data_IF_058276811104
#
_entry.id   IF_058276811104
#
_cell.length_a   1.000
_cell.length_b   1.000
_cell.length_c   1.000
_cell.angle_alpha   90.00
_cell.angle_beta   90.00
_cell.angle_gamma   90.00
#
_symmetry.space_group_name_H-M   'P 1'
#
loop_
_entity.id
_entity.type
_entity.pdbx_description
1 polymer ?
#
# COMPACT_ATOMS: atom_id res chain seq x y z
N UNK A 1 -5.26 22.33 3.07
CA UNK A 1 -4.57 20.81 2.63
C UNK A 1 -4.44 21.42 0.54
N UNK A 2 -5.96 22.42 -0.02
CA UNK A 2 -5.46 22.91 -1.23
C UNK A 2 -4.21 23.57 -1.10
N UNK A 3 -4.00 24.89 -0.64
CA UNK A 3 -2.88 25.69 -0.30
C UNK A 3 -1.71 25.02 -0.75
N UNK A 4 -1.16 23.97 0.56
CA UNK A 4 0.02 23.04 0.52
C UNK A 4 -0.27 22.47 -0.51
N UNK A 5 -0.51 22.13 -1.26
CA UNK A 5 -0.81 21.17 -2.36
C UNK A 5 -0.38 22.32 -3.65
N UNK A 6 -0.44 23.06 -3.83
CA UNK A 6 -0.35 24.43 -4.65
C UNK A 6 1.23 25.02 -4.81
N UNK A 7 1.41 24.95 -3.20
CA UNK A 7 2.96 25.38 -2.73
C UNK A 7 4.16 24.33 -3.41
N UNK A 8 3.84 23.19 -2.89
CA UNK A 8 4.76 21.84 -3.28
C UNK A 8 4.33 21.69 -4.58
N UNK A 9 3.27 21.63 -5.28
CA UNK A 9 3.24 21.43 -7.10
C UNK A 9 4.06 22.64 -7.61
N UNK A 10 4.15 23.68 -7.22
CA UNK A 10 4.79 24.85 -7.60
C UNK A 10 6.60 24.60 -7.56
N UNK A 11 6.86 23.72 -6.33
CA UNK A 11 8.33 23.36 -5.79
C UNK A 11 8.32 21.93 -7.11
N UNK A 12 7.85 21.34 -6.92
CA UNK A 12 7.85 19.93 -8.42
C UNK A 12 7.91 20.36 -9.25
N UNK A 13 7.47 21.43 -9.96
CA UNK A 13 7.04 21.68 -11.50
C UNK A 13 8.03 21.06 -12.19
N UNK A 14 9.68 21.83 -12.10
CA UNK A 14 10.40 21.49 -13.14
C UNK A 14 11.09 19.57 -12.84
N UNK A 15 10.74 19.42 -11.77
CA UNK A 15 10.78 17.91 -11.73
C UNK A 15 9.80 17.16 -12.47
N UNK A 16 8.70 17.43 -12.03
CA UNK A 16 7.30 17.50 -13.15
C UNK A 16 7.71 16.82 -14.61
N UNK A 17 8.27 17.90 -15.04
CA UNK A 17 8.65 18.57 -16.33
C UNK A 17 9.74 16.88 -16.80
N UNK A 18 10.78 17.34 -16.30
CA UNK A 18 11.47 16.10 -15.77
C UNK A 18 11.39 14.56 -16.19
N UNK A 19 10.84 13.98 -15.33
CA UNK A 19 10.07 12.89 -15.42
C UNK A 19 9.32 12.56 -16.68
N UNK A 20 8.60 13.90 -17.09
CA UNK A 20 7.92 13.47 -18.21
C UNK A 20 8.67 13.53 -18.96
N UNK A 21 10.00 14.29 -19.77
CA UNK A 21 10.73 14.14 -20.04
C UNK A 21 11.42 12.61 -20.43
N UNK A 22 12.05 12.22 -19.01
CA UNK A 22 12.30 10.85 -18.99
C UNK A 22 11.67 9.82 -19.60
N UNK A 23 10.18 9.82 -19.26
CA UNK A 23 9.21 9.51 -19.63
C UNK A 23 9.08 9.04 -21.27
N UNK A 24 9.36 10.09 -21.54
CA UNK A 24 9.49 10.35 -23.37
C UNK A 24 10.69 9.58 -24.11
N UNK A 25 11.98 9.79 -23.00
CA UNK A 25 12.94 9.02 -23.77
C UNK A 25 13.19 7.66 -23.40
N UNK A 26 12.60 6.84 -22.41
CA UNK A 26 12.64 5.65 -22.40
C UNK A 26 10.94 5.22 -23.44
N UNK A 27 10.03 5.62 -23.24
CA UNK A 27 9.25 5.28 -24.75
C UNK A 27 9.91 5.30 -25.87
N UNK A 28 10.55 6.19 -25.82
CA UNK A 28 11.06 6.59 -27.49
C UNK A 28 12.45 4.98 -27.35
N UNK A 29 13.84 4.72 -26.59
CA UNK A 29 13.56 3.64 -26.17
C UNK A 29 13.47 2.35 -26.29
N UNK A 30 12.29 2.06 -25.98
CA UNK A 30 11.43 1.24 -25.80
C UNK A 30 10.93 0.86 -27.38
N UNK A 31 10.49 1.67 -28.03
CA UNK A 31 10.26 1.47 -29.34
C UNK A 31 11.27 1.19 -30.00
N UNK A 32 12.63 1.75 -29.81
CA UNK A 32 13.31 1.45 -30.90
C UNK A 32 13.98 0.19 -30.91
N UNK A 33 14.34 -0.19 -28.93
CA UNK A 33 14.30 -1.70 -29.23
C UNK A 33 12.96 -2.73 -29.62
N UNK A 34 12.00 -2.31 -29.48
CA UNK A 34 10.91 -3.22 -30.08
C UNK A 34 10.72 -3.30 -31.39
N UNK A 35 11.02 -2.24 -31.89
CA UNK A 35 10.73 -2.20 -33.45
C UNK A 35 11.75 -3.51 -34.12
N UNK A 36 12.77 -3.49 -33.39
CA UNK A 36 14.11 -4.49 -33.80
C UNK A 36 13.42 -5.79 -33.62
N UNK A 37 13.11 -5.84 -32.07
CA UNK A 37 13.09 -7.60 -31.87
C UNK A 37 11.65 -8.00 -32.54
N UNK A 38 10.99 -6.84 -32.38
CA UNK A 38 9.70 -6.92 -33.23
C UNK A 38 9.43 -7.84 -34.77
N UNK A 39 10.57 -6.90 -35.17
CA UNK A 39 10.81 -7.27 -36.64
C UNK A 39 11.64 -8.59 -37.05
N UNK A 40 12.69 -8.70 -35.86
CA UNK A 40 13.06 -9.88 -35.99
C UNK A 40 11.84 -11.31 -35.97
N UNK A 41 11.24 -11.21 -34.62
CA UNK A 41 10.05 -11.70 -34.71
C UNK A 41 9.21 -12.19 -35.61
N UNK A 42 8.81 -11.10 -36.32
CA UNK A 42 8.07 -11.37 -37.80
C UNK A 42 8.84 -12.37 -38.63
N UNK A 43 9.79 -11.59 -39.06
CA UNK A 43 10.58 -12.25 -40.11
C UNK A 43 10.94 -13.37 -39.93
N UNK A 44 11.50 -13.92 -38.41
CA UNK A 44 11.77 -15.49 -38.52
C UNK A 44 9.93 -15.92 -38.38
N UNK A 45 8.99 -15.92 -37.98
CA UNK A 45 7.88 -16.16 -37.46
C UNK A 45 7.55 -16.63 -39.11
N UNK A 46 7.01 -15.33 -40.18
CA UNK A 46 6.99 -15.58 -41.68
C UNK A 46 7.75 -16.55 -42.27
N UNK A 47 9.15 -16.51 -42.12
CA UNK A 47 10.19 -17.75 -42.80
C UNK A 47 9.54 -19.43 -42.45
N UNK A 48 9.46 -19.67 -40.67
CA UNK A 48 8.57 -20.30 -39.98
C UNK A 48 7.43 -20.69 -41.02
N UNK A 49 6.51 -20.18 -41.08
CA UNK A 49 5.10 -20.14 -41.61
C UNK A 49 5.48 -20.64 -42.81
N UNK A 50 6.31 -20.01 -44.29
CA UNK A 50 6.58 -20.49 -45.25
C UNK A 50 6.64 -22.15 -45.27
N UNK A 51 7.66 -22.68 -44.10
CA UNK A 51 8.68 -23.76 -44.58
C UNK A 51 7.41 -24.58 -43.98
N UNK A 52 6.40 -23.89 -43.35
CA UNK A 52 5.56 -25.53 -42.66
C UNK A 52 4.44 -25.72 -43.08
N UNK A 53 4.33 -24.83 -44.00
CA UNK A 53 2.81 -24.51 -45.42
C UNK A 53 2.04 -23.96 -44.29
N UNK A 54 2.16 -23.28 -43.08
CA UNK A 54 1.41 -22.68 -42.51
C UNK A 54 0.22 -21.03 -43.38
N UNK A 55 0.87 -20.62 -44.83
CA UNK A 55 -0.22 -19.87 -45.50
C UNK A 55 -0.64 -18.77 -44.87
N UNK A 56 -1.24 -17.88 -44.84
CA UNK A 56 -1.81 -16.70 -44.38
C UNK A 56 -1.49 -16.49 -42.60
N UNK A 57 -2.56 -17.42 -41.87
CA UNK A 57 -2.77 -17.59 -41.11
C UNK A 57 -1.67 -17.68 -40.04
N UNK A 58 -0.35 -18.18 -40.69
CA UNK A 58 1.35 -17.89 -39.82
C UNK A 58 1.48 -16.87 -39.76
N UNK A 59 1.21 -16.05 -40.92
CA UNK A 59 2.30 -14.68 -41.25
C UNK A 59 1.05 -13.57 -40.18
N UNK A 60 -0.17 -14.01 -39.70
CA UNK A 60 -0.64 -13.02 -38.96
C UNK A 60 -0.66 -13.33 -37.52
N UNK A 61 -0.03 -14.59 -37.47
CA UNK A 61 0.47 -15.19 -35.68
C UNK A 61 1.65 -14.49 -35.36
N UNK A 62 2.51 -14.56 -36.81
CA UNK A 62 3.59 -13.49 -36.83
C UNK A 62 3.97 -12.39 -36.46
N UNK A 63 2.83 -11.42 -37.32
CA UNK A 63 2.32 -9.73 -37.16
C UNK A 63 2.40 -9.75 -35.25
N UNK A 64 1.22 -10.91 -35.11
CA UNK A 64 0.44 -10.32 -33.83
C UNK A 64 1.36 -10.73 -32.79
N UNK A 65 2.71 -11.63 -32.61
CA UNK A 65 4.02 -11.77 -31.84
C UNK A 65 4.18 -10.65 -32.26
N UNK A 66 5.15 -10.34 -33.03
CA UNK A 66 6.12 -9.04 -33.66
C UNK A 66 5.69 -7.61 -32.56
N UNK A 67 3.96 -7.63 -32.96
CA UNK A 67 3.52 -6.55 -31.85
C UNK A 67 3.32 -6.51 -30.47
N UNK A 68 3.05 -7.67 -30.11
CA UNK A 68 3.54 -7.93 -28.47
C UNK A 68 4.53 -8.32 -27.87
N UNK A 69 5.89 -8.25 -28.64
CA UNK A 69 7.08 -8.12 -28.56
C UNK A 69 7.78 -6.74 -28.39
N UNK A 70 6.93 -5.57 -29.45
CA UNK A 70 7.28 -4.27 -29.48
C UNK A 70 6.53 -3.64 -28.12
N UNK A 71 5.10 -3.97 -27.68
CA UNK A 71 4.44 -3.64 -26.69
C UNK A 71 5.01 -3.95 -25.56
N UNK A 72 5.81 -5.10 -25.00
CA UNK A 72 6.34 -5.97 -23.97
C UNK A 72 7.86 -5.18 -23.94
N UNK A 73 8.25 -4.44 -25.12
CA UNK A 73 9.26 -3.50 -24.78
C UNK A 73 9.53 -2.33 -24.56
N UNK A 74 8.34 -1.58 -24.80
CA UNK A 74 7.98 -0.53 -24.11
C UNK A 74 7.50 -0.58 -23.11
N UNK A 75 6.42 -1.56 -22.34
CA UNK A 75 6.22 -2.01 -21.08
C UNK A 75 7.26 -1.74 -19.88
N UNK A 76 8.32 -2.48 -20.89
CA UNK A 76 9.36 -2.93 -19.58
C UNK A 76 10.17 -1.43 -19.14
N UNK A 77 9.70 -0.52 -19.72
CA UNK A 77 10.41 0.76 -18.94
C UNK A 77 9.60 1.38 -18.08
N UNK A 78 8.06 0.78 -17.85
CA UNK A 78 7.66 1.18 -16.76
C UNK A 78 8.46 1.31 -15.17
N UNK A 79 8.80 0.06 -15.40
CA UNK A 79 9.73 0.13 -13.69
C UNK A 79 11.21 1.09 -13.77
N UNK A 80 11.79 1.44 -14.58
CA UNK A 80 13.02 1.96 -14.77
C UNK A 80 12.03 3.77 -14.61
N UNK A 81 10.83 4.09 -15.28
CA UNK A 81 10.24 5.32 -15.07
C UNK A 81 9.67 5.19 -13.61
N UNK A 82 9.34 4.43 -13.24
CA UNK A 82 8.65 4.17 -11.68
C UNK A 82 9.18 4.52 -10.55
N UNK A 83 10.46 3.69 -10.33
CA UNK A 83 11.53 4.35 -9.49
C UNK A 83 12.17 5.51 -9.65
N UNK A 84 12.21 5.68 -10.51
CA UNK A 84 12.46 7.51 -10.99
C UNK A 84 11.11 8.44 -10.49
N UNK A 85 10.09 8.09 -10.64
CA UNK A 85 8.54 8.78 -9.87
C UNK A 85 8.82 8.44 -8.47
N UNK A 86 9.38 7.54 -7.89
CA UNK A 86 9.00 7.17 -6.43
C UNK A 86 10.21 8.31 -5.98
N UNK A 87 11.64 8.22 -6.51
CA UNK A 87 12.94 8.79 -6.06
C UNK A 87 12.20 10.62 -5.80
N UNK A 88 12.50 11.01 -6.97
CA UNK A 88 12.11 12.14 -7.20
C UNK A 88 10.74 13.13 -6.86
N UNK A 89 9.66 12.23 -7.22
CA UNK A 89 8.56 13.09 -6.74
C UNK A 89 7.91 12.29 -5.56
N UNK A 90 7.38 11.06 -5.40
CA UNK A 90 7.31 10.81 -4.38
C UNK A 90 8.52 11.34 -2.39
N UNK A 91 9.44 11.27 -2.88
CA UNK A 91 10.01 11.60 -1.93
C UNK A 91 10.24 13.02 -1.81
N UNK A 92 10.36 13.86 -2.48
CA UNK A 92 9.95 15.48 -2.63
C UNK A 92 8.41 15.36 -1.37
N UNK A 93 7.44 14.95 -1.91
CA UNK A 93 6.43 15.12 -1.37
C UNK A 93 6.34 14.82 0.49
N UNK A 94 6.76 13.63 0.60
CA UNK A 94 7.49 13.10 1.65
C UNK A 94 7.86 13.93 2.47
N UNK A 95 9.31 14.23 2.32
CA UNK A 95 10.26 15.25 2.64
C UNK A 95 9.34 16.62 3.37
N UNK A 96 8.65 17.39 1.95
CA UNK A 96 7.91 18.40 2.51
C UNK A 96 6.76 18.14 3.98
N UNK A 97 6.60 17.09 3.72
CA UNK A 97 5.33 16.82 4.66
C UNK A 97 6.19 16.49 5.75
N UNK A 98 6.69 16.03 5.79
CA UNK A 98 7.81 15.50 7.12
C UNK A 98 9.00 15.53 6.82
N UNK A 99 9.91 16.62 7.26
CA UNK A 99 11.37 16.44 7.20
C UNK A 99 12.04 15.43 7.97
N UNK A 100 11.64 14.69 8.75
CA UNK A 100 12.20 13.67 9.19
C UNK A 100 12.02 12.49 9.14
N UNK A 101 11.22 12.19 7.59
CA UNK A 101 10.95 11.03 7.14
C UNK A 101 11.82 10.78 6.42
N UNK A 102 11.84 9.47 6.22
CA UNK A 102 12.96 8.47 5.57
C UNK A 102 11.86 8.15 4.28
N UNK A 103 12.13 8.12 3.24
CA UNK A 103 11.59 7.12 2.37
C UNK A 103 11.97 6.06 1.68
N UNK A 104 11.83 4.50 1.47
CA UNK A 104 12.57 3.34 0.74
C UNK A 104 11.62 2.65 0.05
N UNK A 105 11.44 3.48 -1.17
CA UNK A 105 10.43 2.57 -2.21
C UNK A 105 10.58 0.96 -2.29
N UNK A 106 11.68 0.43 -2.35
CA UNK A 106 11.99 -0.95 -2.35
C UNK A 106 12.18 -1.76 -0.89
N UNK A 107 11.48 -1.34 -0.23
CA UNK A 107 11.70 -2.11 1.41
C UNK A 107 10.33 -1.66 1.72
N UNK A 108 9.70 -2.68 2.76
CA UNK A 108 8.82 -2.63 3.43
C UNK A 108 8.28 -3.29 4.82
N UNK A 109 7.41 -3.42 5.29
CA UNK A 109 7.73 -3.76 6.54
C UNK A 109 7.75 -5.11 6.68
N UNK A 110 8.17 -5.93 7.60
CA UNK A 110 8.06 -7.46 7.01
C UNK A 110 7.39 -8.03 7.75
N UNK A 111 7.25 -9.26 7.36
CA UNK A 111 5.64 -9.74 7.36
C UNK A 111 5.82 -10.64 8.44
N UNK A 112 6.74 -10.97 9.18
CA UNK A 112 7.09 -10.98 10.70
C UNK A 112 6.34 -9.62 11.96
N UNK A 113 6.46 -9.00 11.23
CA UNK A 113 6.01 -7.64 12.08
C UNK A 113 4.38 -7.89 11.58
N UNK A 114 4.21 -7.70 10.55
CA UNK A 114 3.38 -7.94 10.17
C UNK A 114 1.65 -8.73 10.80
N UNK A 115 2.47 -10.29 10.82
CA UNK A 115 2.01 -11.27 11.31
C UNK A 115 1.87 -11.33 13.24
N UNK A 116 3.38 -10.28 13.78
CA UNK A 116 3.27 -9.61 15.29
C UNK A 116 2.23 -8.59 15.47
N UNK A 117 1.72 -8.37 14.95
CA UNK A 117 0.23 -7.26 14.91
C UNK A 117 -0.93 -7.93 15.70
N UNK A 118 -0.97 -9.22 15.37
CA UNK A 118 -2.66 -10.35 15.84
C UNK A 118 -3.75 -9.32 15.09
N UNK A 119 -3.34 -8.22 14.34
CA UNK A 119 -5.05 -8.18 13.42
C UNK A 119 -5.38 -9.36 12.68
N UNK A 120 -4.36 -9.94 12.14
CA UNK A 120 -4.66 -11.09 11.39
C UNK A 120 -4.54 -12.78 12.12
N UNK A 121 -5.77 -13.51 11.24
CA UNK A 121 -5.59 -14.97 12.20
C UNK A 121 -4.81 -15.61 11.32
N UNK A 122 -5.17 -15.29 9.74
CA UNK A 122 -4.26 -16.49 8.94
C UNK A 122 -2.85 -15.78 8.66
N UNK A 123 -2.41 -16.98 8.45
CA UNK A 123 -0.42 -16.55 7.83
C UNK A 123 -0.62 -16.03 6.45
N UNK A 124 -0.28 -15.10 5.94
CA UNK A 124 -0.27 -15.31 4.21
C UNK A 124 0.75 -16.58 3.14
N UNK A 125 -0.17 -16.84 2.52
CA UNK A 125 0.78 -17.79 1.51
C UNK A 125 1.93 -16.66 0.65
N UNK A 126 1.35 -15.49 0.82
CA UNK A 126 2.11 -14.77 -0.44
C UNK A 126 2.18 -12.95 0.34
N UNK A 127 3.70 -12.61 0.71
CA UNK A 127 3.62 -11.50 1.45
C UNK A 127 4.32 -10.35 0.69
N UNK A 128 3.86 -9.11 -0.06
CA UNK A 128 4.32 -7.96 -0.26
C UNK A 128 4.37 -6.93 0.36
N UNK A 129 5.57 -6.42 0.43
CA UNK A 129 5.62 -4.84 1.18
C UNK A 129 6.87 -3.70 0.39
N UNK A 130 6.19 -2.83 0.10
CA UNK A 130 6.91 -1.87 -0.34
C UNK A 130 6.64 -0.55 0.17
N UNK A 131 7.29 0.50 -0.45
CA UNK A 131 7.02 2.21 -0.14
C UNK A 131 7.08 2.25 1.87
N UNK A 132 8.21 1.73 2.21
CA UNK A 132 8.44 1.98 3.75
C UNK A 132 8.76 3.56 3.62
N UNK A 133 7.86 4.25 4.69
CA UNK A 133 7.57 5.59 5.25
C UNK A 133 8.40 5.41 6.77
N UNK A 134 9.18 5.86 7.21
CA UNK A 134 9.31 5.92 8.55
C UNK A 134 9.72 7.28 9.07
N UNK A 135 9.69 7.65 10.41
CA UNK A 135 10.15 9.19 10.20
C UNK A 135 9.81 9.49 11.84
N UNK A 136 9.48 10.61 12.35
CA UNK A 136 9.28 11.57 13.34
C UNK A 136 8.28 12.22 12.86
N UNK A 137 6.82 12.39 13.94
CA UNK A 137 6.31 13.49 14.18
C UNK A 137 6.29 14.29 15.50
N UNK A 138 6.99 15.42 15.51
CA UNK A 138 7.09 15.76 17.06
C UNK A 138 7.85 14.96 18.16
N UNK A 139 7.07 14.72 18.88
CA UNK A 139 7.16 13.14 19.93
C UNK A 139 6.85 12.08 18.95
N UNK A 140 6.37 11.26 18.10
CA UNK A 140 6.36 10.51 17.73
C UNK A 140 6.49 9.33 16.67
N UNK A 141 7.55 8.67 16.81
CA UNK A 141 7.82 8.09 15.91
C UNK A 141 6.84 7.09 15.20
N UNK A 142 7.57 6.77 13.91
CA UNK A 142 5.99 5.88 13.55
C UNK A 142 6.72 5.27 12.01
N UNK A 143 6.38 4.54 11.30
CA UNK A 143 6.53 3.16 10.39
C UNK A 143 5.07 3.42 9.51
N UNK A 144 5.28 3.00 8.12
CA UNK A 144 4.37 3.00 7.18
C UNK A 144 5.05 2.38 5.79
N UNK A 145 3.96 1.55 5.59
CA UNK A 145 4.35 0.65 4.18
C UNK A 145 3.12 0.44 3.38
N UNK A 146 2.74 0.03 2.37
CA UNK A 146 1.99 -0.48 1.40
C UNK A 146 2.20 -1.98 1.77
N UNK A 147 1.12 -2.88 2.38
CA UNK A 147 1.11 -3.91 2.08
C UNK A 147 0.01 -5.33 1.19
N UNK A 148 0.62 -6.09 0.32
CA UNK A 148 -0.63 -7.25 0.18
C UNK A 148 -0.06 -8.28 0.79
N UNK A 149 -1.45 -8.81 1.54
CA UNK A 149 -1.24 -10.36 2.03
C UNK A 149 -1.90 -11.40 1.50
N UNK A 150 -1.71 -12.26 1.46
CA UNK A 150 -2.69 -12.80 0.06
C UNK A 150 -2.52 -14.15 0.63
N UNK A 151 -3.89 -15.06 0.48
CA UNK A 151 -3.96 -16.49 0.64
C UNK A 151 -4.43 -17.32 -0.16
N UNK A 152 -3.66 -18.75 -0.20
CA UNK A 152 -3.91 -19.46 -1.00
C UNK A 152 -5.41 -20.54 -1.27
N UNK A 153 -6.52 -20.53 -1.42
CA UNK A 153 -7.64 -20.94 -1.27
C UNK A 153 -7.60 -22.14 -3.09
N UNK A 154 -8.46 -23.31 -2.31
CA UNK A 154 -8.20 -24.56 -3.31
C UNK A 154 -9.22 -24.92 -3.49
N UNK A 155 -10.16 -24.97 -4.60
CA UNK A 155 -12.14 -25.22 -4.85
C UNK A 155 -11.51 -26.58 -5.57
N UNK A 156 -12.65 -27.49 -5.08
CA UNK A 156 -12.69 -28.98 -5.86
C UNK A 156 -14.09 -28.60 -6.69
N UNK A 157 -14.60 -28.85 -8.03
CA UNK A 157 -15.82 -28.83 -8.21
C UNK A 157 -16.02 -30.57 -8.54
N UNK A 158 -17.37 -30.62 -8.45
CA UNK A 158 -17.74 -31.71 -8.71
C UNK A 158 -17.36 -32.96 -9.73
N UNK A 159 -16.58 -32.77 -10.59
CA UNK A 159 -15.59 -32.86 -11.93
C UNK A 159 -14.48 -33.69 -11.06
N UNK A 160 -13.68 -33.44 -9.74
CA UNK A 160 -12.75 -33.01 -9.32
C UNK A 160 -11.67 -32.31 -9.77
N UNK A 161 -11.64 -31.23 -10.46
CA UNK A 161 -10.99 -30.15 -11.31
C UNK A 161 -10.46 -29.10 -9.73
N UNK A 162 -9.54 -29.18 -9.84
CA UNK A 162 -8.74 -27.95 -8.66
C UNK A 162 -8.64 -26.57 -8.94
N UNK A 163 -9.00 -26.10 -8.56
CA UNK A 163 -8.84 -24.28 -9.19
C UNK A 163 -7.91 -23.87 -7.83
N UNK A 164 -6.99 -23.14 -7.96
CA UNK A 164 -6.70 -22.33 -7.27
C UNK A 164 -6.65 -20.83 -7.34
N UNK A 165 -6.84 -20.03 -5.71
CA UNK A 165 -7.57 -18.80 -6.28
C UNK A 165 -6.94 -17.94 -4.87
N UNK A 166 -6.09 -17.29 -5.52
CA UNK A 166 -5.54 -16.11 -4.17
C UNK A 166 -6.46 -15.13 -3.74
N UNK A 167 -6.74 -14.87 -2.24
CA UNK A 167 -7.15 -14.26 -1.98
C UNK A 167 -6.74 -13.03 -0.77
N UNK A 168 -6.88 -11.77 -0.66
CA UNK A 168 -6.19 -10.73 -0.25
C UNK A 168 -6.51 -10.60 1.65
N UNK A 169 -5.84 -11.27 2.18
CA UNK A 169 -5.79 -11.37 3.95
C UNK A 169 -6.00 -9.53 3.95
N UNK A 170 -5.52 -8.82 3.60
CA UNK A 170 -5.16 -7.50 3.29
C UNK A 170 -4.44 -6.94 2.49
N UNK A 171 -4.73 -5.64 2.07
CA UNK A 171 -4.47 -4.74 0.68
C UNK A 171 -4.44 -3.43 1.29
N UNK A 172 -3.62 -2.37 1.14
CA UNK A 172 -3.28 -1.19 1.98
C UNK A 172 -2.35 -0.33 2.99
N UNK A 173 -2.04 0.24 3.61
CA UNK A 173 -1.31 0.89 4.25
C UNK A 173 -1.69 -0.26 5.68
N UNK A 174 -0.27 0.20 6.45
CA UNK A 174 -0.03 -0.34 7.67
C UNK A 174 1.04 0.45 8.16
N UNK A 175 0.17 0.70 9.61
CA UNK A 175 0.62 2.27 9.78
C UNK A 175 1.18 1.75 11.61
N UNK A 176 2.72 1.85 11.60
CA UNK A 176 2.98 1.55 13.37
C UNK A 176 3.19 2.85 13.68
N UNK A 177 3.00 3.79 15.21
CA UNK A 177 3.63 4.51 15.37
C UNK A 177 3.30 4.32 16.74
N UNK A 178 4.69 5.07 17.54
CA UNK A 178 4.91 5.14 19.22
C UNK A 178 3.73 5.44 19.80
N UNK A 179 3.47 4.64 20.97
CA UNK A 179 2.10 4.94 21.36
C UNK A 179 2.69 5.78 23.10
N UNK A 180 1.66 6.77 23.41
CA UNK A 180 1.91 7.83 24.06
C UNK A 180 2.38 7.00 25.96
N UNK A 181 1.21 5.84 26.25
CA UNK A 181 1.27 4.93 27.37
C UNK A 181 2.37 3.60 26.76
N UNK A 182 2.81 3.34 28.27
CA UNK A 182 3.62 1.54 28.40
C UNK A 182 2.77 1.18 28.99
N UNK A 183 2.59 -0.21 28.01
CA UNK A 183 1.38 -1.09 28.10
C UNK A 183 2.45 -2.57 27.68
N UNK A 184 2.25 -3.69 28.37
CA UNK A 184 2.47 -4.72 28.32
C UNK A 184 1.62 -6.17 27.28
N UNK A 185 -0.11 -5.74 27.65
CA UNK A 185 -0.85 -6.47 27.34
C UNK A 185 -1.66 -6.02 26.05
N UNK A 186 -2.25 -6.95 25.17
CA UNK A 186 -2.66 -6.85 23.63
C UNK A 186 -4.04 -6.78 23.79
N UNK A 187 -4.11 -5.58 23.24
CA UNK A 187 -5.73 -4.97 23.12
C UNK A 187 -5.37 -4.58 21.44
N UNK A 188 -6.82 -5.68 20.97
CA UNK A 188 -7.05 -5.59 19.39
C UNK A 188 -8.64 -5.13 19.12
N UNK A 189 -8.87 -3.84 18.11
CA UNK A 189 -9.86 -3.31 18.11
C UNK A 189 -10.42 -3.51 16.46
N UNK A 190 -11.65 -4.63 16.61
CA UNK A 190 -11.99 -5.01 15.10
C UNK A 190 -13.10 -4.24 15.05
N UNK A 191 -13.65 -3.92 13.60
CA UNK A 191 -15.09 -4.17 13.17
C UNK A 191 -15.82 -5.10 13.20
N UNK A 192 -16.82 -4.85 14.07
CA UNK A 192 -18.00 -6.01 14.45
C UNK A 192 -18.29 -6.91 13.65
N UNK A 193 -17.52 -7.91 14.08
CA UNK A 193 -17.18 -9.19 13.04
C UNK A 193 -17.30 -10.22 13.91
N UNK A 194 -18.87 -11.29 13.57
CA UNK A 194 -19.79 -12.35 14.70
C UNK A 194 -18.69 -13.72 14.56
N UNK A 195 -17.26 -13.80 13.63
CA UNK A 195 -16.59 -14.51 14.49
C UNK A 195 -15.12 -14.15 13.80
N UNK A 196 -14.70 -14.05 15.35
CA UNK A 196 -12.85 -14.20 15.52
C UNK A 196 -12.97 -14.80 16.77
N UNK A 197 -13.33 -15.99 17.45
CA UNK A 197 -12.77 -16.63 18.30
C UNK A 197 -11.08 -16.55 18.75
N UNK A 198 -10.87 -15.53 18.99
CA UNK A 198 -9.10 -14.80 19.43
C UNK A 198 -8.76 -16.11 20.65
N UNK A 199 -8.25 -16.90 20.46
CA UNK A 199 -7.82 -17.93 21.62
C UNK A 199 -6.59 -17.06 22.13
N UNK A 200 -6.74 -16.20 23.34
CA UNK A 200 -6.09 -15.89 23.84
C UNK A 200 -6.67 -14.60 24.89
N UNK A 201 -7.55 -14.36 24.12
CA UNK A 201 -8.51 -12.71 24.83
C UNK A 201 -9.52 -12.50 24.69
N UNK A 202 -10.03 -11.84 25.79
CA UNK A 202 -11.24 -11.60 26.33
C UNK A 202 -12.09 -10.36 25.65
N UNK A 203 -12.90 -10.54 25.53
CA UNK A 203 -14.07 -9.10 24.96
C UNK A 203 -14.06 -8.04 26.09
N UNK A 204 -13.79 -7.28 25.68
CA UNK A 204 -13.92 -5.85 26.73
C UNK A 204 -14.36 -4.97 26.24
N UNK A 205 -15.60 -4.93 27.52
CA UNK A 205 -16.46 -4.02 27.38
C UNK A 205 -16.14 -2.52 27.92
N UNK A 206 -16.29 -1.54 26.90
CA UNK A 206 -16.10 0.07 26.91
C UNK A 206 -18.01 0.55 26.96
N UNK A 207 -17.54 1.61 27.65
CA UNK A 207 -18.81 2.59 27.92
C UNK A 207 -18.89 3.57 27.09
N UNK A 208 -18.80 3.62 25.69
CA UNK A 208 -19.40 4.17 24.81
C UNK A 208 -19.70 3.66 23.61
N UNK A 209 -21.06 4.20 23.68
CA UNK A 209 -21.96 2.94 22.78
C UNK A 209 -21.91 2.96 21.56
N UNK A 210 -21.65 4.14 20.96
CA UNK A 210 -21.16 4.11 19.38
C UNK A 210 -19.89 3.77 19.19
N UNK A 211 -19.03 3.72 20.11
CA UNK A 211 -17.88 2.58 19.78
C UNK A 211 -18.25 1.12 19.60
N UNK A 212 -18.82 1.20 20.51
CA UNK A 212 -19.78 -0.57 20.30
C UNK A 212 -19.80 -0.50 19.80
N UNK A 213 -21.14 -0.26 19.15
CA UNK A 213 -21.91 -0.55 17.78
C UNK A 213 -21.08 -0.93 16.59
N UNK A 214 -19.73 0.05 16.74
CA UNK A 214 -19.05 0.05 15.79
C UNK A 214 -17.95 -1.04 15.63
N UNK A 215 -17.02 -1.55 16.76
CA UNK A 215 -15.87 -1.93 17.04
C UNK A 215 -15.78 -3.09 18.44
N UNK A 216 -15.46 -3.85 18.52
CA UNK A 216 -15.18 -5.20 19.09
C UNK A 216 -13.93 -5.05 19.82
N UNK A 217 -13.52 -5.24 20.61
CA UNK A 217 -12.58 -4.74 21.53
C UNK A 217 -12.33 -6.59 22.44
N UNK A 218 -11.01 -7.01 22.11
CA UNK A 218 -10.16 -8.23 22.30
C UNK A 218 -8.95 -7.68 23.41
N UNK A 219 -9.32 -7.90 24.54
CA UNK A 219 -7.66 -8.01 24.76
C UNK A 219 -6.97 -8.68 25.91
N UNK A 220 -5.71 -8.98 26.46
CA UNK A 220 -5.20 -9.78 26.97
C UNK A 220 -5.55 -9.53 28.78
N UNK A 221 -5.63 -8.25 28.77
CA UNK A 221 -5.48 -7.47 30.29
C UNK A 221 -7.37 -6.25 30.02
N UNK A 222 -7.90 -7.05 30.35
CA UNK A 222 -9.41 -5.42 30.33
C UNK A 222 -8.90 -3.98 31.22
N UNK A 223 -7.86 -4.20 32.30
CA UNK A 223 -7.47 -3.06 32.88
C UNK A 223 -7.00 -2.08 32.35
N UNK A 224 -5.83 -2.55 31.26
CA UNK A 224 -4.88 -2.41 30.69
C UNK A 224 -5.61 -1.66 29.25
N UNK A 225 -6.41 -2.43 28.93
CA UNK A 225 -7.32 -2.01 27.37
C UNK A 225 -8.36 -0.91 27.48
N UNK A 226 -9.09 -0.90 28.79
CA UNK A 226 -9.73 0.74 29.13
C UNK A 226 -8.42 2.26 29.78
N UNK A 227 -7.53 1.48 30.32
CA UNK A 227 -6.12 2.78 30.01
C UNK A 227 -5.90 2.88 28.97
N UNK A 228 -5.59 2.07 28.22
CA UNK A 228 -5.63 2.64 26.56
C UNK A 228 -6.73 3.27 25.86
N UNK A 229 -7.99 2.83 26.05
CA UNK A 229 -8.81 2.96 25.21
C UNK A 229 -10.21 3.82 26.09
N UNK A 230 -9.38 5.40 26.29
CA UNK A 230 -10.07 6.11 26.94
C UNK A 230 -11.67 6.73 25.81
N UNK A 231 -12.35 7.10 26.58
CA UNK A 231 -13.34 7.75 26.14
C UNK A 231 -12.87 8.61 24.59
N UNK A 232 -11.66 9.76 24.89
CA UNK A 232 -11.20 10.41 24.07
C UNK A 232 -10.50 9.68 22.56
N UNK A 233 -9.87 8.66 23.15
CA UNK A 233 -9.42 7.58 21.68
C UNK A 233 -10.45 7.32 21.53
N UNK A 234 -11.87 6.97 22.04
CA UNK A 234 -12.86 6.01 21.42
C UNK A 234 -13.80 6.88 20.27
N UNK A 235 -13.23 8.12 20.42
CA UNK A 235 -14.24 9.02 19.62
C UNK A 235 -12.74 9.38 18.27
N UNK A 236 -11.81 9.69 18.78
CA UNK A 236 -10.96 9.76 17.65
C UNK A 236 -10.41 8.41 16.81
N UNK A 237 -11.12 7.12 17.19
CA UNK A 237 -10.76 6.43 16.19
C UNK A 237 -12.47 6.24 15.56
N UNK A 238 -13.47 6.79 15.80
CA UNK A 238 -14.26 6.65 15.22
C UNK A 238 -14.25 7.71 14.22
N UNK A 239 -13.54 8.78 14.66
CA UNK A 239 -13.82 9.83 13.21
C UNK A 239 -12.34 9.31 12.25
N UNK A 240 -11.53 8.88 12.62
CA UNK A 240 -10.38 7.76 11.81
C UNK A 240 -11.27 6.89 11.28
N UNK A 241 -11.71 6.31 11.79
CA UNK A 241 -12.45 5.18 10.43
C UNK A 241 -13.55 5.87 10.06
N UNK A 242 -13.84 6.84 10.12
CA UNK A 242 -14.93 7.51 9.24
C UNK A 242 -14.21 8.27 7.58
N UNK A 243 -13.15 8.70 8.21
CA UNK A 243 -11.70 8.94 7.26
C UNK A 243 -11.78 8.17 5.57
N UNK A 244 -11.56 6.83 6.42
CA UNK A 244 -10.96 5.91 5.30
C UNK A 244 -12.37 4.88 4.92
N UNK A 245 -12.52 4.79 3.66
CA UNK A 245 -13.38 4.29 3.18
C UNK A 245 -13.44 2.44 3.76
N UNK A 246 -12.47 2.02 3.28
CA UNK A 246 -11.61 0.73 3.51
C UNK A 246 -12.14 0.09 4.69
N UNK A 247 -12.29 1.09 5.90
CA UNK A 247 -12.79 0.52 7.15
C UNK A 247 -11.33 0.49 7.79
N UNK A 248 -11.13 0.82 9.55
CA UNK A 248 -9.52 0.25 9.75
C UNK A 248 -9.83 -0.73 11.04
N UNK A 249 -8.51 -1.52 10.96
CA UNK A 249 -8.36 -2.41 12.24
C UNK A 249 -7.42 -2.01 12.99
N UNK A 250 -7.60 -1.74 14.41
CA UNK A 250 -6.73 -1.32 15.16
C UNK A 250 -5.66 -2.24 15.71
N UNK A 251 -4.74 -2.40 16.22
CA UNK A 251 -3.82 -3.31 17.36
C UNK A 251 -3.00 -2.15 18.37
N UNK A 252 -2.97 -2.30 19.55
CA UNK A 252 -2.24 -1.69 20.42
C UNK A 252 -1.72 -3.18 21.11
N UNK A 253 -0.10 -2.90 21.00
CA UNK A 253 0.86 -3.67 21.49
C UNK A 253 1.98 -3.25 21.43
N UNK A 254 3.03 -3.90 22.66
CA UNK A 254 4.33 -3.60 22.40
C UNK A 254 4.65 -2.24 22.62
N UNK A 255 3.40 -1.12 23.40
CA UNK A 255 3.67 -0.05 23.34
C UNK A 255 3.98 1.12 22.27
N UNK A 256 3.13 0.64 20.91
CA UNK A 256 2.98 1.14 19.97
C UNK A 256 1.16 0.92 19.28
N UNK A 257 0.82 1.47 18.47
CA UNK A 257 -0.28 1.42 17.85
C UNK A 257 -0.27 1.16 16.82
N UNK A 258 -0.96 0.00 16.15
CA UNK A 258 -1.04 -1.03 15.03
C UNK A 258 -2.05 -0.42 14.40
N UNK A 259 -2.40 0.22 12.92
CA UNK A 259 -3.22 0.35 12.02
C UNK A 259 -3.13 -0.39 10.77
N UNK A 260 -4.16 -1.31 10.54
CA UNK A 260 -4.37 -1.36 8.90
C UNK A 260 -5.72 -0.82 8.04
N UNK A 261 -5.05 0.04 7.47
CA UNK A 261 -6.09 0.35 6.42
C UNK A 261 -6.48 0.28 5.05
N UNK A 262 -7.73 -0.43 4.80
CA UNK A 262 -7.54 -1.49 3.58
C UNK A 262 -7.53 -0.42 2.45
N UNK A 263 -6.79 -0.19 1.67
CA UNK A 263 -6.58 0.97 0.23
C UNK A 263 -6.96 -0.53 -1.08
N UNK A 264 -7.49 -0.38 -1.89
CA UNK A 264 -6.83 -1.51 -3.12
C UNK A 264 -6.10 -0.18 -4.50
N UNK A 265 -5.92 0.75 -4.06
CA UNK A 265 -5.31 1.43 -5.03
C UNK A 265 -3.52 1.24 -4.98
N UNK A 266 -3.23 1.38 -6.31
CA UNK A 266 -1.75 1.22 -6.23
C UNK A 266 -1.24 2.35 -6.06
N UNK A 267 -0.72 2.41 -5.11
CA UNK A 267 -0.39 3.96 -4.54
C UNK A 267 1.86 4.35 -5.43
N UNK A 268 1.85 5.16 -5.67
CA UNK A 268 2.85 5.74 -5.67
C UNK A 268 3.67 5.32 -6.92
N UNK A 269 3.07 4.70 -7.91
CA UNK A 269 2.99 4.00 -8.71
C UNK A 269 2.85 5.14 -10.62
N UNK A 270 3.64 4.68 -11.41
CA UNK A 270 3.44 5.39 -11.89
C UNK A 270 3.73 4.60 -13.74
N UNK A 271 3.15 4.68 -15.14
CA UNK A 271 3.84 3.42 -16.03
C UNK A 271 4.03 4.72 -17.37
N UNK A 272 4.87 3.93 -18.18
CA UNK A 272 5.35 4.43 -19.88
C UNK A 272 4.27 5.22 -20.82
N UNK A 273 3.08 4.95 -20.20
CA UNK A 273 1.60 5.19 -21.06
C UNK A 273 1.15 6.09 -20.43
N UNK A 274 0.94 6.08 -18.86
CA UNK A 274 0.63 7.69 -18.06
C UNK A 274 1.79 9.35 -18.46
N UNK A 275 0.45 10.14 -18.67
CA UNK A 275 1.38 11.44 -18.84
C UNK A 275 1.76 11.96 -17.60
N UNK A 276 3.19 12.25 -16.78
CA UNK A 276 3.08 12.53 -15.84
C UNK A 276 3.04 14.47 -15.55
N UNK A 277 2.12 14.70 -16.78
CA UNK A 277 1.58 16.45 -16.25
C UNK A 277 0.63 16.61 -15.72
N UNK A 278 -0.48 15.39 -15.98
CA UNK A 278 -1.50 15.23 -15.06
C UNK A 278 -0.92 15.03 -13.96
N UNK A 279 -1.97 16.44 -13.19
CA UNK A 279 -1.45 16.65 -11.52
C UNK A 279 -2.90 15.90 -10.77
N UNK A 280 -3.79 15.47 -11.42
CA UNK A 280 -5.05 14.69 -10.69
C UNK A 280 -4.27 13.75 -9.95
N UNK A 281 -3.54 12.46 -10.71
CA UNK A 281 -2.74 11.42 -9.72
C UNK A 281 -2.20 11.75 -8.55
N UNK A 282 -1.16 12.68 -8.50
CA UNK A 282 -0.21 13.63 -7.86
C UNK A 282 -1.40 14.24 -6.75
N UNK A 283 -2.17 14.89 -6.72
CA UNK A 283 -3.26 15.30 -6.00
C UNK A 283 -3.83 14.51 -5.03
N UNK A 284 -4.02 13.19 -5.63
CA UNK A 284 -4.60 12.42 -4.78
C UNK A 284 -3.62 11.23 -4.00
N UNK A 285 -2.08 11.25 -4.65
CA UNK A 285 -1.24 10.44 -3.59
C UNK A 285 -0.80 11.78 -2.08
N UNK A 286 -0.47 12.98 -2.52
CA UNK A 286 -0.53 14.00 -2.04
C UNK A 286 -1.72 13.89 -0.42
N UNK A 287 -2.81 14.04 -0.87
CA UNK A 287 -4.19 13.69 -0.17
C UNK A 287 -3.79 12.41 0.71
N UNK A 288 -3.54 11.60 0.15
CA UNK A 288 -2.61 9.76 0.84
C UNK A 288 -2.22 10.36 1.90
N UNK A 289 -0.96 10.56 1.64
CA UNK A 289 0.45 10.72 2.50
C UNK A 289 -0.17 12.10 3.41
N UNK A 290 -0.70 12.75 3.54
CA UNK A 290 -1.36 13.99 4.29
C UNK A 290 -2.03 13.06 5.51
N UNK A 291 -3.54 12.24 4.69
CA UNK A 291 -3.78 11.21 5.63
C UNK A 291 -3.61 10.71 6.64
N UNK A 292 -2.19 9.97 6.02
CA UNK A 292 -1.68 9.00 6.96
C UNK A 292 -0.52 9.43 8.22
N UNK A 293 0.30 10.73 7.43
CA UNK A 293 0.80 11.33 8.74
C UNK A 293 -0.16 12.43 9.94
N UNK A 294 -1.72 12.47 9.40
CA UNK A 294 -2.51 13.34 9.90
C UNK A 294 -2.84 12.42 11.04
N UNK A 295 -2.51 10.97 11.35
CA UNK A 295 -2.99 9.62 11.54
C UNK A 295 -2.41 10.26 13.30
N UNK A 296 -1.72 10.73 13.07
CA UNK A 296 -0.51 10.90 14.79
C UNK A 296 -1.21 11.82 15.85
N UNK A 297 -1.87 13.20 14.80
CA UNK A 297 -2.24 14.19 15.29
C UNK A 297 -3.98 13.42 15.75
N UNK A 298 -4.45 13.07 14.74
CA UNK A 298 -6.12 12.59 14.96
C UNK A 298 -6.03 11.59 16.26
N UNK A 299 -5.04 10.89 16.79
CA UNK A 299 -5.10 10.12 17.28
C UNK A 299 -3.96 10.70 18.83
N UNK A 300 -4.14 12.01 18.67
CA UNK A 300 -3.17 12.57 19.83
C UNK A 300 -2.10 11.85 20.18
N UNK A 301 -1.08 10.97 19.68
CA UNK A 301 -0.10 10.64 20.09
C UNK A 301 1.30 11.01 20.41
N UNK A 302 1.23 12.48 20.36
CA UNK A 302 2.49 13.27 20.81
C UNK A 302 2.06 13.72 21.86
N UNK A 303 0.56 13.26 23.11
CA UNK A 303 0.62 14.21 23.94
C UNK A 303 1.53 12.71 25.64
N UNK A 304 2.54 13.56 25.58
CA UNK A 304 3.39 12.35 26.77
C UNK A 304 3.02 13.38 28.19
N UNK A 305 2.07 12.57 29.06
CA UNK A 305 1.57 12.98 30.38
C UNK A 305 2.32 12.16 31.18
N UNK A 306 2.24 11.14 30.36
CA UNK A 306 3.35 10.19 31.33
C UNK A 306 4.82 9.80 30.41
N UNK A 307 5.75 9.97 31.13
CA UNK A 307 7.06 9.68 30.25
C UNK A 307 7.51 8.59 30.40
N UNK A 308 7.68 8.05 28.93
CA UNK A 308 8.97 6.86 29.05
C UNK A 308 10.26 7.26 29.23
N UNK A 309 10.89 6.96 30.68
CA UNK A 309 12.48 6.93 30.99
C UNK A 309 12.86 6.38 29.51
#
# INVERSE_FOLDING_TARGET
MEQNFQDIYGQLQSRIRQAEDKRLQLKAKGTKNGLIAGGITLVAGVVVSLIIGGGWPGILIACMLGLIVLFSCIQSKSGELCAYYKENIISSIISYLCQEASYRPESGIAESVFMNSRLFSTSPDRYRSEDLICGKIDKTSFICSEIIAEEKRVTTDSKGRRQEHWIDIFRGFFFIADFNKNFQGQTVVFRNSWFKLNLGKQRVKLENPNFEKQFDVFSTDQVEARYILTPNLMERLLELDSRFPGKITVSFRDSSVIIAIPDQTNHFETNIWECQLNTDKLKREFGTLVNLFQIIHDLNLNLRIWTKD
#
